data_IF_303803153796
#
_entry.id   IF_303803153796
#
_cell.length_a   1.000
_cell.length_b   1.000
_cell.length_c   1.000
_cell.angle_alpha   90.00
_cell.angle_beta   90.00
_cell.angle_gamma   90.00
#
_symmetry.space_group_name_H-M   'P 1'
#
loop_
_entity.id
_entity.type
_entity.pdbx_description
1 polymer ?
#
# COMPACT_ATOMS: atom_id res chain seq x y z
N UNK A 1 -50.00 -16.60 42.84
CA UNK A 1 -48.83 -17.17 41.88
C UNK A 1 -49.32 -17.12 40.39
N UNK A 2 -50.29 -17.11 40.46
CA UNK A 2 -50.79 -17.25 39.05
C UNK A 2 -50.32 -16.06 38.88
N UNK A 3 -50.39 -15.19 38.85
CA UNK A 3 -50.41 -12.90 38.40
C UNK A 3 -48.69 -13.44 38.53
N UNK A 4 -47.67 -13.92 38.94
CA UNK A 4 -46.36 -13.63 39.16
C UNK A 4 -45.99 -14.42 37.77
N UNK A 5 -46.59 -15.54 38.01
CA UNK A 5 -46.16 -16.43 36.66
C UNK A 5 -46.62 -15.68 35.46
N UNK A 6 -47.53 -15.21 35.44
CA UNK A 6 -48.36 -14.50 33.74
C UNK A 6 -47.28 -12.72 33.92
N UNK A 7 -46.91 -12.25 34.65
CA UNK A 7 -45.66 -11.26 34.31
C UNK A 7 -44.55 -11.66 34.12
N UNK A 8 -44.14 -12.81 35.01
CA UNK A 8 -42.66 -13.74 34.64
C UNK A 8 -43.13 -13.49 32.86
N UNK A 9 -43.92 -14.35 32.38
CA UNK A 9 -43.97 -15.01 31.21
C UNK A 9 -43.88 -13.61 30.03
N UNK A 10 -44.66 -12.92 30.68
CA UNK A 10 -45.28 -11.73 29.97
C UNK A 10 -44.05 -10.90 29.75
N UNK A 11 -42.89 -10.68 30.51
CA UNK A 11 -41.79 -10.06 30.58
C UNK A 11 -40.51 -10.53 29.06
N UNK A 12 -40.96 -12.05 29.45
CA UNK A 12 -40.33 -13.70 28.57
C UNK A 12 -40.66 -13.05 27.35
N UNK A 13 -42.07 -12.76 26.87
CA UNK A 13 -42.72 -12.10 25.37
C UNK A 13 -42.11 -11.04 25.13
N UNK A 14 -42.16 -9.84 26.03
CA UNK A 14 -41.79 -8.45 25.96
C UNK A 14 -40.17 -8.49 25.32
N UNK A 15 -39.18 -9.31 25.76
CA UNK A 15 -37.95 -9.67 25.73
C UNK A 15 -37.47 -10.00 24.51
N UNK A 16 -38.18 -11.51 24.12
CA UNK A 16 -37.88 -12.09 22.80
C UNK A 16 -38.21 -10.75 21.90
N UNK A 17 -39.76 -10.67 21.76
CA UNK A 17 -40.25 -9.33 20.79
C UNK A 17 -38.90 -8.18 20.84
N UNK A 18 -38.20 -7.60 21.63
CA UNK A 18 -37.75 -6.63 21.61
C UNK A 18 -36.21 -6.84 20.86
N UNK A 19 -35.86 -8.78 21.26
CA UNK A 19 -34.22 -9.26 20.88
C UNK A 19 -34.38 -9.23 19.18
N UNK A 20 -35.84 -9.72 18.77
CA UNK A 20 -36.27 -10.26 17.28
C UNK A 20 -36.28 -8.44 16.82
N UNK A 21 -37.07 -7.41 16.70
CA UNK A 21 -36.58 -6.27 16.42
C UNK A 21 -35.59 -6.00 16.41
N UNK A 22 -34.80 -5.65 17.39
CA UNK A 22 -32.99 -5.42 17.21
C UNK A 22 -32.13 -6.00 16.27
N UNK A 23 -32.34 -7.64 16.49
CA UNK A 23 -31.57 -8.11 15.61
C UNK A 23 -32.15 -7.79 14.07
N UNK A 24 -33.64 -7.44 13.64
CA UNK A 24 -34.24 -7.44 12.19
C UNK A 24 -33.53 -6.40 12.30
N UNK A 25 -33.45 -5.22 12.87
CA UNK A 25 -32.93 -3.78 12.62
C UNK A 25 -31.38 -3.22 13.20
N UNK A 26 -30.84 -4.58 13.59
CA UNK A 26 -29.15 -4.43 13.08
C UNK A 26 -29.15 -5.13 12.05
N UNK A 27 -28.27 -4.11 11.09
CA UNK A 27 -27.84 -4.95 9.53
C UNK A 27 -27.04 -6.14 9.94
N UNK A 28 -27.33 -7.03 9.62
CA UNK A 28 -26.50 -8.27 9.27
C UNK A 28 -25.14 -8.04 9.14
N UNK A 29 -24.69 -8.24 10.88
CA UNK A 29 -23.05 -7.42 11.06
C UNK A 29 -22.53 -7.39 9.60
N UNK A 30 -21.65 -6.34 9.27
CA UNK A 30 -20.68 -5.81 8.47
C UNK A 30 -19.93 -7.47 8.09
N UNK A 31 -20.02 -7.68 7.12
CA UNK A 31 -19.57 -8.77 6.89
C UNK A 31 -18.34 -8.12 5.95
N UNK A 32 -17.26 -8.92 7.02
CA UNK A 32 -15.81 -7.67 7.39
C UNK A 32 -15.01 -8.51 6.04
N UNK A 33 -15.28 -7.53 5.55
CA UNK A 33 -14.53 -7.43 3.78
C UNK A 33 -13.92 -8.03 3.73
N UNK A 34 -14.03 -9.39 3.23
CA UNK A 34 -12.23 -10.27 2.56
C UNK A 34 -11.24 -9.15 3.34
N UNK A 35 -10.00 -9.76 3.97
CA UNK A 35 -9.15 -8.81 4.81
C UNK A 35 -8.14 -8.83 3.23
N UNK A 36 -8.67 -7.25 2.86
CA UNK A 36 -8.07 -6.90 1.68
C UNK A 36 -6.57 -7.33 1.97
N UNK A 37 -5.97 -8.11 1.03
CA UNK A 37 -4.57 -8.35 0.52
C UNK A 37 -4.14 -7.47 0.79
N UNK A 38 -3.09 -7.44 1.75
CA UNK A 38 -1.92 -6.37 2.12
C UNK A 38 -0.66 -6.51 0.90
N UNK A 39 -1.29 -5.95 -0.29
CA UNK A 39 -0.97 -5.82 -1.61
C UNK A 39 -0.12 -4.85 -2.11
N UNK A 40 1.40 -4.71 -2.24
CA UNK A 40 1.87 -3.46 -1.95
C UNK A 40 1.36 -2.69 -2.78
N UNK A 41 1.13 -1.49 -2.79
CA UNK A 41 0.59 -0.59 -3.74
C UNK A 41 1.47 -0.06 -4.79
N UNK A 42 2.89 -0.59 -4.58
CA UNK A 42 4.09 0.25 -5.87
C UNK A 42 4.18 -1.26 -6.69
N UNK A 43 3.95 -1.42 -7.56
CA UNK A 43 4.37 -1.92 -8.57
C UNK A 43 6.00 -1.92 -8.93
N UNK A 44 6.61 -2.90 -8.57
CA UNK A 44 8.58 -3.39 -8.64
C UNK A 44 8.24 -4.08 -10.11
N UNK A 45 9.39 -4.02 -10.91
CA UNK A 45 9.49 -4.62 -12.34
C UNK A 45 10.20 -5.65 -11.58
N UNK A 46 8.92 -7.16 -12.19
CA UNK A 46 9.33 -8.41 -11.68
C UNK A 46 10.29 -9.16 -12.95
N UNK A 47 10.10 -8.89 -14.15
CA UNK A 47 10.85 -8.88 -15.52
C UNK A 47 12.05 -8.62 -15.68
N UNK A 48 12.91 -7.36 -14.89
CA UNK A 48 13.89 -7.16 -15.22
C UNK A 48 15.07 -6.71 -14.03
N UNK A 49 15.96 -6.70 -13.73
CA UNK A 49 17.18 -5.99 -13.01
C UNK A 49 15.91 -4.40 -12.50
N UNK A 50 15.93 -4.36 -11.57
CA UNK A 50 15.82 -2.60 -10.98
C UNK A 50 16.91 -1.13 -10.97
N UNK A 51 16.37 -0.81 -11.30
CA UNK A 51 16.56 0.40 -12.31
C UNK A 51 16.87 1.81 -11.07
N UNK A 52 17.94 2.47 -10.96
CA UNK A 52 18.00 3.77 -9.56
C UNK A 52 16.76 4.75 -9.89
N UNK A 53 16.47 4.83 -11.14
CA UNK A 53 14.94 5.66 -11.43
C UNK A 53 13.46 4.86 -10.81
N UNK A 54 13.57 3.34 -11.16
CA UNK A 54 12.52 2.37 -10.21
C UNK A 54 12.49 2.69 -8.38
N UNK A 55 13.43 2.82 -7.68
CA UNK A 55 13.62 3.05 -6.67
C UNK A 55 13.38 4.70 -6.10
N UNK A 56 14.02 5.34 -7.40
CA UNK A 56 13.53 7.29 -7.06
C UNK A 56 11.68 7.21 -6.85
N UNK A 57 11.08 6.10 -7.83
CA UNK A 57 9.72 6.76 -8.05
C UNK A 57 8.69 5.44 -7.08
N UNK A 58 9.28 4.39 -6.29
CA UNK A 58 8.87 4.27 -5.11
C UNK A 58 8.28 5.00 -4.19
N UNK A 59 7.04 4.71 -3.63
CA UNK A 59 6.12 5.54 -2.92
C UNK A 59 5.94 4.59 -1.96
N UNK A 60 6.30 4.90 -0.78
CA UNK A 60 5.97 3.67 0.64
C UNK A 60 4.80 4.28 1.05
N UNK A 61 3.83 3.46 1.61
CA UNK A 61 2.28 3.79 2.48
C UNK A 61 3.62 4.13 3.73
N UNK A 62 2.22 4.85 4.70
CA UNK A 62 3.12 5.16 6.22
C UNK A 62 1.79 3.97 6.91
N UNK A 63 2.83 3.54 8.00
CA UNK A 63 2.26 2.51 8.90
C UNK A 63 1.89 3.17 10.49
N UNK A 64 1.29 2.78 11.42
CA UNK A 64 1.40 3.71 13.12
C UNK A 64 2.80 2.29 13.27
N UNK A 65 3.23 1.40 13.07
CA UNK A 65 4.09 0.50 13.38
C UNK A 65 5.25 0.26 12.36
N UNK A 66 5.88 1.18 11.88
CA UNK A 66 6.91 0.85 10.16
C UNK A 66 8.53 1.40 11.04
N UNK A 67 9.38 1.41 10.44
CA UNK A 67 10.38 2.07 10.15
C UNK A 67 10.43 3.47 9.88
N UNK A 68 11.29 4.49 10.42
CA UNK A 68 11.19 5.73 10.39
C UNK A 68 11.27 6.56 9.28
N UNK A 69 10.09 6.82 8.62
CA UNK A 69 9.79 7.38 7.57
C UNK A 69 10.96 8.14 6.58
N UNK A 70 11.77 9.35 7.54
CA UNK A 70 12.88 10.46 6.91
C UNK A 70 14.29 9.06 6.84
N UNK A 71 14.32 8.06 7.74
CA UNK A 71 15.14 7.16 8.18
C UNK A 71 15.62 5.79 6.54
N UNK A 72 14.45 5.71 6.54
CA UNK A 72 13.99 4.88 5.12
C UNK A 72 14.11 5.77 3.93
N UNK A 73 13.92 6.85 3.51
CA UNK A 73 13.77 7.98 2.66
C UNK A 73 15.43 8.20 2.59
N UNK A 74 15.88 8.43 3.38
CA UNK A 74 17.83 8.73 3.27
C UNK A 74 18.29 7.29 2.38
N UNK A 75 17.98 6.29 3.28
CA UNK A 75 18.44 4.54 3.07
C UNK A 75 17.96 4.26 1.36
N UNK A 76 16.81 5.08 1.09
CA UNK A 76 16.56 4.58 -0.39
C UNK A 76 17.25 5.35 -1.60
N UNK A 77 17.48 7.10 -0.72
CA UNK A 77 18.15 8.17 -1.97
C UNK A 77 19.30 7.13 -1.62
N UNK A 78 20.28 6.80 -0.98
CA UNK A 78 21.84 6.41 -1.19
C UNK A 78 21.59 4.92 -2.18
N UNK A 79 20.56 4.41 -1.89
CA UNK A 79 20.45 2.90 -2.46
C UNK A 79 20.24 3.10 -4.29
N UNK A 80 19.46 4.51 -4.71
CA UNK A 80 19.33 4.23 -5.93
C UNK A 80 20.62 5.49 -6.19
N UNK A 81 21.59 5.71 -5.67
CA UNK A 81 22.81 6.51 -6.35
C UNK A 81 23.55 5.44 -6.16
N UNK A 82 23.70 4.17 -5.41
CA UNK A 82 24.82 2.81 -5.35
C UNK A 82 24.26 2.22 -6.71
N UNK A 83 23.27 2.10 -6.69
CA UNK A 83 22.37 1.62 -8.44
C UNK A 83 23.09 2.56 -9.70
N UNK A 84 22.63 3.30 -9.39
CA UNK A 84 23.38 4.42 -10.47
C UNK A 84 24.82 4.00 -10.83
N UNK A 85 25.63 4.61 -9.73
CA UNK A 85 27.09 3.88 -9.87
C UNK A 85 27.41 2.54 -10.43
N UNK A 86 26.61 1.73 -10.03
CA UNK A 86 26.85 0.20 -10.26
C UNK A 86 26.32 0.03 -11.96
N UNK A 87 25.49 0.49 -11.86
CA UNK A 87 24.86 0.54 -13.63
C UNK A 87 26.12 1.27 -14.30
N UNK A 88 26.59 2.07 -14.49
CA UNK A 88 27.67 3.23 -14.98
C UNK A 88 28.56 2.26 -15.10
N UNK A 89 29.06 1.59 -13.89
CA UNK A 89 30.33 0.97 -14.02
C UNK A 89 29.99 -0.22 -14.74
N UNK A 90 29.06 -1.23 -15.10
CA UNK A 90 28.51 -1.92 -15.67
C UNK A 90 28.89 -1.58 -16.93
N UNK A 91 28.02 -0.82 -17.50
CA UNK A 91 28.22 0.01 -18.93
C UNK A 91 29.49 0.46 -19.28
N UNK A 92 30.38 0.72 -18.94
CA UNK A 92 31.45 0.94 -19.06
C UNK A 92 32.35 -0.39 -19.08
N UNK A 93 32.16 -1.43 -18.26
CA UNK A 93 32.83 -2.68 -18.26
C UNK A 93 32.30 -3.63 -19.47
N UNK A 94 30.85 -3.41 -20.21
CA UNK A 94 30.73 -3.88 -21.31
C UNK A 94 30.62 -3.16 -22.58
N UNK A 95 31.60 -2.13 -22.68
CA UNK A 95 31.61 -1.19 -23.30
C UNK A 95 30.41 -0.65 -24.12
N UNK A 96 29.29 -0.44 -23.60
CA UNK A 96 28.09 -0.09 -24.11
C UNK A 96 28.24 1.41 -23.41
N UNK A 97 28.65 2.88 -24.54
CA UNK A 97 28.44 4.04 -23.75
C UNK A 97 27.31 4.34 -23.48
N UNK A 98 26.99 4.83 -22.45
CA UNK A 98 25.42 5.37 -21.71
C UNK A 98 24.77 6.20 -22.47
N UNK A 99 24.12 5.64 -22.96
CA UNK A 99 23.03 6.53 -23.42
C UNK A 99 22.57 7.48 -22.83
N UNK A 100 23.11 8.38 -21.99
CA UNK A 100 23.19 9.72 -21.31
C UNK A 100 23.88 10.68 -22.06
N UNK A 101 24.50 10.64 -23.09
CA UNK A 101 26.02 11.61 -23.16
C UNK A 101 25.01 11.66 -24.84
N UNK A 102 24.10 11.22 -25.37
CA UNK A 102 23.36 11.81 -26.99
C UNK A 102 22.12 12.40 -25.92
N UNK A 103 22.80 13.73 -25.58
CA UNK A 103 21.80 15.25 -25.66
C UNK A 103 21.76 15.61 -27.14
N UNK A 104 20.70 16.33 -27.33
CA UNK A 104 20.13 16.84 -28.98
C UNK A 104 21.18 17.95 -29.30
N UNK A 105 22.17 17.85 -29.94
CA UNK A 105 22.86 19.68 -30.61
C UNK A 105 22.11 20.51 -30.70
N UNK A 106 22.52 21.31 -30.18
CA UNK A 106 21.57 22.74 -30.04
C UNK A 106 21.58 23.36 -31.96
N UNK A 107 20.39 23.56 -32.07
CA UNK A 107 20.78 24.04 -33.21
C UNK A 107 21.40 25.18 -33.53
N UNK A 108 22.26 25.21 -34.81
CA UNK A 108 22.79 26.13 -34.91
C UNK A 108 22.48 27.19 -35.49
N UNK A 109 22.28 28.24 -34.85
CA UNK A 109 21.75 29.39 -35.82
C UNK A 109 22.20 30.06 -36.81
N UNK A 110 21.92 29.77 -37.68
CA UNK A 110 22.06 29.92 -39.36
C UNK A 110 21.45 31.91 -39.23
N UNK A 111 22.16 32.51 -39.53
CA UNK A 111 22.12 33.92 -40.45
C UNK A 111 21.39 34.93 -39.68
#
# INVERSE_FOLDING_TARGET
MLTLIGYGVLAVVIAAALFLLAANFLPAGVRIAPAVRDDAPWTLPAGRDLDSADVERVRLPVSLRGYRFRETDALLDRLADEIRRRDEEIARLRGTPSAASAAPAAPTPDG
#
